data_IF_643958143684
#
_entry.id   IF_643958143684
#
_cell.length_a   1.000
_cell.length_b   1.000
_cell.length_c   1.000
_cell.angle_alpha   90.00
_cell.angle_beta   90.00
_cell.angle_gamma   90.00
#
_symmetry.space_group_name_H-M   'P 1'
#
loop_
_entity.id
_entity.type
_entity.pdbx_description
1 polymer ?
#
# COMPACT_ATOMS: atom_id res chain seq x y z
N UNK A 1 26.74 19.88 3.51
CA UNK A 1 24.75 19.51 2.98
C UNK A 1 24.64 18.47 2.34
N UNK A 2 24.15 17.19 2.85
CA UNK A 2 23.89 15.96 1.63
C UNK A 2 22.84 16.25 1.08
N UNK A 3 22.67 16.48 -0.17
CA UNK A 3 22.28 16.82 -1.27
C UNK A 3 21.14 15.72 -1.53
N UNK A 4 19.50 15.66 -0.97
CA UNK A 4 18.95 14.57 -0.81
C UNK A 4 18.41 14.47 -2.54
N UNK A 5 18.97 13.48 -2.81
CA UNK A 5 18.26 13.17 -4.58
C UNK A 5 16.98 12.45 -4.42
N UNK A 6 16.08 12.92 -4.85
CA UNK A 6 14.83 12.77 -4.89
C UNK A 6 14.45 11.78 -5.89
N UNK A 7 14.43 10.89 -6.25
CA UNK A 7 14.32 10.09 -7.38
C UNK A 7 12.72 9.85 -7.61
N UNK A 8 11.87 10.68 -8.26
CA UNK A 8 10.21 10.91 -7.95
C UNK A 8 9.35 9.58 -9.26
N UNK A 9 10.47 9.21 -10.06
CA UNK A 9 10.63 8.05 -10.97
C UNK A 9 10.30 6.77 -9.95
N UNK A 10 11.43 6.52 -8.89
CA UNK A 10 11.72 5.44 -7.98
C UNK A 10 10.48 5.30 -7.42
N UNK A 11 9.85 6.57 -6.85
CA UNK A 11 8.88 6.35 -5.63
C UNK A 11 7.80 6.39 -6.42
N UNK A 12 7.23 6.34 -7.98
CA UNK A 12 6.36 5.68 -8.55
C UNK A 12 6.20 4.69 -8.54
N UNK A 13 7.46 3.95 -9.35
CA UNK A 13 7.18 2.78 -9.30
C UNK A 13 7.04 1.80 -8.33
N UNK A 14 8.02 1.89 -7.11
CA UNK A 14 7.66 1.50 -5.87
C UNK A 14 6.06 1.28 -5.38
N UNK A 15 5.50 2.94 -5.19
CA UNK A 15 3.90 2.55 -5.13
C UNK A 15 3.12 2.00 -5.92
N UNK A 16 3.42 1.15 -7.31
CA UNK A 16 2.87 0.37 -8.56
C UNK A 16 3.50 -0.62 -8.06
N UNK A 17 4.64 -0.90 -7.48
CA UNK A 17 5.04 -2.70 -7.38
C UNK A 17 4.09 -2.65 -5.60
N UNK A 18 3.93 -1.79 -4.56
CA UNK A 18 3.35 -1.54 -3.31
C UNK A 18 2.18 -2.25 -4.17
N UNK A 19 1.14 -1.34 -4.45
CA UNK A 19 -0.44 -1.61 -5.22
C UNK A 19 -0.78 -2.79 -5.82
N UNK A 20 0.25 -3.43 -6.71
CA UNK A 20 0.36 -4.34 -7.31
C UNK A 20 0.19 -5.98 -6.28
N UNK A 21 1.67 -5.71 -5.33
CA UNK A 21 1.43 -6.86 -4.57
C UNK A 21 0.37 -6.38 -3.21
N UNK A 22 -0.33 -5.54 -2.94
CA UNK A 22 -1.43 -5.29 -2.28
C UNK A 22 -2.63 -6.09 -2.46
N UNK A 23 -2.76 -5.55 -4.13
CA UNK A 23 -4.32 -6.62 -4.89
C UNK A 23 -3.69 -8.24 -4.90
N UNK A 24 -3.21 -8.48 -5.53
CA UNK A 24 -2.67 -10.32 -5.33
C UNK A 24 -2.48 -10.64 -3.86
N UNK A 25 -2.21 -9.98 -2.95
CA UNK A 25 -1.87 -10.31 -1.31
C UNK A 25 -3.68 -10.63 -0.79
N UNK A 26 -3.97 -9.68 -1.13
CA UNK A 26 -5.66 -9.65 -0.64
C UNK A 26 -6.35 -10.52 -1.95
N UNK A 27 -6.22 -11.22 -2.88
CA UNK A 27 -7.25 -11.93 -3.56
C UNK A 27 -6.52 -13.63 -3.19
N UNK A 28 -5.25 -13.69 -2.95
CA UNK A 28 -4.69 -14.53 -2.04
C UNK A 28 -5.46 -15.17 -0.82
N UNK A 29 -5.56 -14.04 -0.21
CA UNK A 29 -5.57 -14.15 1.44
C UNK A 29 -7.04 -14.10 1.38
N UNK A 30 -8.29 -13.45 0.70
CA UNK A 30 -9.48 -13.57 0.72
C UNK A 30 -10.41 -15.06 0.74
N UNK A 31 -9.73 -16.15 0.36
CA UNK A 31 -9.89 -17.72 0.42
C UNK A 31 -9.15 -18.73 1.17
N UNK A 32 -7.80 -18.09 1.98
CA UNK A 32 -6.87 -19.15 1.96
C UNK A 32 -7.71 -19.90 3.41
N UNK A 33 -8.14 -19.61 3.64
CA UNK A 33 -8.70 -20.49 5.13
C UNK A 33 -10.38 -21.22 5.18
N UNK A 34 -10.83 -20.84 3.93
CA UNK A 34 -12.33 -21.25 3.64
C UNK A 34 -12.28 -22.61 4.18
N UNK A 35 -11.93 -23.80 3.84
CA UNK A 35 -11.69 -24.96 4.45
C UNK A 35 -11.73 -25.18 5.93
N UNK A 36 -11.52 -23.96 6.64
CA UNK A 36 -11.74 -24.08 8.28
C UNK A 36 -13.12 -24.07 8.68
N UNK A 37 -14.29 -23.40 7.45
CA UNK A 37 -15.43 -24.06 8.39
C UNK A 37 -16.04 -25.35 7.87
N UNK A 38 -15.14 -26.03 6.97
CA UNK A 38 -15.13 -27.97 6.82
C UNK A 38 -14.84 -28.07 8.37
N UNK A 39 -13.95 -27.89 8.50
CA UNK A 39 -13.74 -28.84 9.84
C UNK A 39 -14.21 -28.17 10.72
N UNK A 40 -14.70 -27.03 11.27
CA UNK A 40 -15.90 -26.98 12.22
C UNK A 40 -16.81 -27.26 11.82
N UNK A 41 -18.30 -27.54 10.79
CA UNK A 41 -18.75 -27.83 10.20
C UNK A 41 -18.70 -29.64 10.52
N UNK A 42 -17.77 -29.80 10.63
CA UNK A 42 -17.60 -31.95 10.59
C UNK A 42 -17.35 -31.98 11.62
N UNK A 43 -16.61 -31.13 12.65
CA UNK A 43 -16.13 -31.55 14.46
C UNK A 43 -17.12 -30.95 15.46
N UNK A 44 -17.50 -29.89 15.28
CA UNK A 44 -18.91 -29.01 15.70
C UNK A 44 -19.95 -30.19 16.82
N UNK A 45 -19.75 -29.86 18.14
CA UNK A 45 -20.36 -30.57 18.73
C UNK A 45 -20.18 -32.07 19.44
N UNK A 46 -19.28 -32.61 18.73
CA UNK A 46 -18.32 -34.10 18.72
C UNK A 46 -18.07 -34.32 20.07
N UNK A 47 -18.09 -33.24 21.28
CA UNK A 47 -17.15 -32.98 22.50
C UNK A 47 -15.60 -32.35 22.38
N UNK A 48 -15.04 -31.54 21.10
CA UNK A 48 -13.91 -30.72 21.19
C UNK A 48 -14.54 -29.68 20.78
N UNK A 49 -13.94 -28.24 21.35
CA UNK A 49 -13.98 -27.36 21.23
C UNK A 49 -13.19 -26.99 20.50
N UNK A 50 -12.38 -27.27 19.72
CA UNK A 50 -10.52 -27.16 18.88
C UNK A 50 -11.49 -26.45 17.70
N UNK A 51 -12.45 -27.17 17.12
CA UNK A 51 -12.73 -26.42 15.81
C UNK A 51 -13.55 -25.04 15.60
N UNK A 52 -14.36 -24.76 17.18
CA UNK A 52 -14.66 -23.33 17.13
C UNK A 52 -13.36 -22.44 17.06
N UNK A 53 -12.49 -23.00 18.04
CA UNK A 53 -11.11 -21.72 18.58
C UNK A 53 -10.04 -22.02 16.98
N UNK A 54 -10.30 -22.62 15.99
CA UNK A 54 -9.65 -23.02 14.93
C UNK A 54 -10.53 -21.52 13.48
N UNK A 55 -11.70 -21.78 13.59
CA UNK A 55 -12.61 -21.02 12.43
C UNK A 55 -12.38 -19.34 13.58
N UNK A 56 -12.10 -19.21 14.89
CA UNK A 56 -12.21 -17.91 15.37
C UNK A 56 -10.44 -17.77 14.81
N UNK A 57 -9.84 -17.91 14.99
CA UNK A 57 -8.13 -18.06 14.53
C UNK A 57 -8.49 -17.44 12.71
N UNK A 58 -9.03 -18.12 12.34
CA UNK A 58 -8.79 -17.91 10.56
C UNK A 58 -9.66 -16.59 10.06
N UNK A 59 -10.76 -16.59 10.56
CA UNK A 59 -11.37 -15.46 10.72
C UNK A 59 -10.43 -14.13 10.88
N UNK A 60 -9.74 -14.23 11.91
CA UNK A 60 -9.08 -12.88 12.66
C UNK A 60 -7.98 -12.89 12.19
N UNK A 61 -7.37 -14.03 11.14
CA UNK A 61 -6.23 -14.09 10.29
C UNK A 61 -6.51 -13.24 9.23
N UNK A 62 -7.84 -13.64 8.36
CA UNK A 62 -7.99 -12.99 7.40
C UNK A 62 -8.43 -11.66 7.31
N UNK A 63 -9.04 -11.38 8.43
CA UNK A 63 -9.31 -9.72 8.87
C UNK A 63 -8.12 -9.19 8.87
N UNK A 64 -7.27 -9.56 9.44
CA UNK A 64 -5.91 -8.89 10.29
C UNK A 64 -5.01 -8.26 8.60
N UNK A 65 -5.28 -9.86 7.72
CA UNK A 65 -4.46 -9.62 6.30
C UNK A 65 -5.22 -9.13 5.14
N UNK A 66 -6.37 -8.70 5.17
CA UNK A 66 -7.57 -7.98 4.09
C UNK A 66 -6.73 -6.46 5.28
N UNK A 67 -6.81 -5.96 6.20
CA UNK A 67 -6.68 -5.02 6.94
C UNK A 67 -5.15 -4.55 6.24
N UNK A 68 -4.03 -5.31 6.39
CA UNK A 68 -2.76 -4.95 6.25
C UNK A 68 -2.14 -4.49 4.72
N UNK A 69 -2.95 -5.42 3.74
CA UNK A 69 -3.13 -4.94 2.47
C UNK A 69 -3.81 -3.92 2.09
N UNK A 70 -4.89 -3.35 2.78
CA UNK A 70 -5.69 -2.09 2.21
C UNK A 70 -4.31 -1.12 2.87
N UNK A 71 -4.11 -0.89 4.15
CA UNK A 71 -3.10 -0.09 4.33
C UNK A 71 -1.28 0.01 3.84
N UNK A 72 -1.26 -1.05 3.02
CA UNK A 72 -0.48 -0.91 1.95
C UNK A 72 -0.42 -0.14 0.52
N UNK A 73 -1.84 -0.65 0.28
CA UNK A 73 -2.22 0.53 -0.72
C UNK A 73 -2.95 1.50 -0.61
N UNK A 74 -3.07 2.41 0.66
CA UNK A 74 -2.94 3.52 1.10
C UNK A 74 -1.36 4.28 1.63
N UNK A 75 -0.53 3.47 1.28
CA UNK A 75 0.77 3.47 2.00
C UNK A 75 1.26 3.73 -0.16
N UNK A 76 0.67 3.21 -0.87
CA UNK A 76 1.52 3.31 -2.14
C UNK A 76 1.02 4.49 -2.75
N UNK A 77 -0.36 5.23 -2.49
CA UNK A 77 -0.78 5.99 -2.85
C UNK A 77 -0.47 7.44 -2.44
N UNK A 78 -0.07 7.60 -1.10
CA UNK A 78 0.55 8.46 -0.70
C UNK A 78 2.15 8.78 -1.33
N UNK A 79 2.46 7.53 -1.42
CA UNK A 79 4.07 7.70 -1.87
C UNK A 79 3.70 8.83 -3.64
N UNK A 80 2.69 7.94 -4.10
CA UNK A 80 2.27 8.72 -5.42
C UNK A 80 2.54 10.17 -5.58
N UNK A 81 1.17 10.39 -4.51
CA UNK A 81 1.33 12.01 -4.25
C UNK A 81 2.31 12.62 -3.55
N UNK A 82 3.04 12.11 -2.81
CA UNK A 82 4.67 12.67 -2.31
C UNK A 82 5.50 13.17 -3.89
N UNK A 83 5.41 12.02 -4.56
CA UNK A 83 6.55 12.02 -6.01
C UNK A 83 6.09 13.34 -6.67
N UNK A 84 4.53 13.77 -6.98
CA UNK A 84 3.71 14.39 -7.75
C UNK A 84 4.15 15.42 -6.87
N UNK A 85 3.89 15.32 -5.93
CA UNK A 85 4.29 16.93 -5.24
C UNK A 85 5.50 17.36 -5.59
N UNK A 86 6.77 16.70 -5.23
CA UNK A 86 8.38 17.28 -5.51
C UNK A 86 8.45 17.50 -7.32
N UNK A 87 8.01 16.62 -8.11
CA UNK A 87 7.59 17.11 -9.23
C UNK A 87 7.03 18.64 -9.56
N UNK A 88 6.14 19.32 -8.81
CA UNK A 88 5.30 20.25 -8.56
C UNK A 88 6.22 21.52 -8.27
N UNK A 89 6.94 20.86 -7.27
CA UNK A 89 8.19 21.88 -6.65
C UNK A 89 9.29 22.36 -7.38
N UNK A 90 9.62 21.32 -8.24
CA UNK A 90 10.96 21.39 -9.29
C UNK A 90 9.85 22.20 -10.35
N UNK A 91 9.40 22.12 -11.18
CA UNK A 91 8.82 22.70 -12.00
C UNK A 91 8.34 24.47 -11.45
N UNK A 92 7.97 24.39 -10.28
CA UNK A 92 7.82 26.03 -9.87
C UNK A 92 9.39 26.22 -9.78
N UNK A 93 9.83 26.13 -9.10
CA UNK A 93 11.45 26.29 -8.98
C UNK A 93 12.06 26.99 -10.60
N UNK A 94 12.45 25.74 -11.19
CA UNK A 94 12.48 26.38 -12.27
C UNK A 94 11.72 27.77 -13.65
N UNK A 95 10.65 27.65 -13.19
CA UNK A 95 9.65 28.55 -13.50
C UNK A 95 10.20 29.96 -12.92
N UNK A 96 10.38 30.43 -11.64
CA UNK A 96 10.59 30.99 -10.57
C UNK A 96 12.12 31.70 -10.97
N UNK A 97 12.98 30.68 -11.58
CA UNK A 97 14.33 31.04 -11.80
C UNK A 97 14.38 31.85 -13.34
N UNK A 98 13.36 30.68 -14.51
CA UNK A 98 13.60 31.77 -15.43
C UNK A 98 12.78 32.84 -15.82
N UNK A 99 11.52 33.01 -14.51
CA UNK A 99 11.08 34.56 -14.47
C UNK A 99 12.77 36.22 -14.07
N UNK A 100 13.32 35.44 -12.99
CA UNK A 100 14.02 36.09 -12.33
C UNK A 100 15.45 36.32 -13.45
N UNK A 101 15.88 35.72 -14.18
CA UNK A 101 16.51 35.39 -15.20
C UNK A 101 16.12 36.30 -16.56
N UNK A 102 14.86 36.44 -16.65
CA UNK A 102 13.76 37.44 -18.00
C UNK A 102 14.18 39.17 -17.14
N UNK A 103 13.77 39.54 -16.09
CA UNK A 103 13.56 40.19 -15.34
C UNK A 103 15.04 40.92 -14.84
N UNK A 104 16.15 40.18 -14.63
CA UNK A 104 17.56 41.13 -15.01
C UNK A 104 18.39 41.07 -16.08
N UNK A 105 18.01 40.38 -17.26
CA UNK A 105 18.23 40.70 -18.72
C UNK A 105 17.07 41.74 -19.06
N UNK A 106 16.20 42.76 -18.77
CA UNK A 106 15.58 43.56 -19.26
C UNK A 106 15.73 44.67 -18.17
N UNK A 107 17.18 44.76 -17.52
CA UNK A 107 17.43 45.67 -16.34
C UNK A 107 18.48 46.25 -17.30
#
# INVERSE_FOLDING_TARGET
MADIEIRTARIRAAADDTESLSRQVMTRLSHSLDTSDDVYGSHYGNGWQSPVHLKVCAEKWEEHMVSLAKRMGELSRRLRESGDSYDRADAEADSRLRAGLNDLGRA
#
